data_IF_927192378559
#
_entry.id   IF_927192378559
#
_cell.length_a   1.000
_cell.length_b   1.000
_cell.length_c   1.000
_cell.angle_alpha   90.00
_cell.angle_beta   90.00
_cell.angle_gamma   90.00
#
_symmetry.space_group_name_H-M   'P 1'
#
loop_
_entity.id
_entity.type
_entity.pdbx_description
1 polymer ?
#
# COMPACT_ATOMS: atom_id res chain seq x y z
N UNK A 1 -9.34 -6.33 4.97
CA UNK A 1 -9.79 -5.28 4.13
C UNK A 1 -8.65 -4.47 4.10
N UNK A 2 -8.29 -4.11 3.25
CA UNK A 2 -7.04 -3.11 2.78
C UNK A 2 -7.39 -2.02 2.51
N UNK A 3 -7.40 -0.84 3.05
CA UNK A 3 -7.67 0.91 2.25
C UNK A 3 -6.57 0.98 1.57
N UNK A 4 -6.24 1.64 0.67
CA UNK A 4 -5.24 1.99 -0.41
C UNK A 4 -5.48 2.97 -1.35
N UNK A 5 -6.75 3.69 -1.05
CA UNK A 5 -6.99 5.02 -1.74
C UNK A 5 -6.52 6.23 -1.08
N UNK A 6 -6.37 6.31 0.02
CA UNK A 6 -5.74 7.54 0.83
C UNK A 6 -7.22 8.86 1.05
N UNK A 7 -8.12 7.97 0.44
CA UNK A 7 -9.48 8.68 0.74
C UNK A 7 -10.27 8.84 1.90
N UNK A 8 -10.30 9.85 3.19
CA UNK A 8 -11.10 9.19 4.35
C UNK A 8 -12.61 9.17 4.08
N UNK A 9 -12.58 9.93 2.77
CA UNK A 9 -14.74 9.22 2.75
C UNK A 9 -15.20 8.32 2.28
N UNK A 10 -14.11 7.23 2.10
CA UNK A 10 -14.37 6.13 1.86
C UNK A 10 -14.69 5.20 3.23
N UNK A 11 -13.63 5.33 3.94
CA UNK A 11 -13.59 4.80 5.21
C UNK A 11 -14.37 4.06 5.79
N UNK A 12 -15.76 4.91 6.14
CA UNK A 12 -17.26 4.56 7.17
C UNK A 12 -17.57 3.36 6.34
N UNK A 13 -17.59 3.49 4.91
CA UNK A 13 -18.08 2.17 4.34
C UNK A 13 -17.33 0.89 4.23
N UNK A 14 -15.82 0.91 4.26
CA UNK A 14 -15.02 0.14 4.10
C UNK A 14 -14.82 -0.34 5.01
N UNK A 15 -14.70 -0.09 6.34
CA UNK A 15 -14.35 -0.85 7.54
C UNK A 15 -15.58 -1.85 7.98
N UNK A 16 -16.85 -1.75 6.58
CA UNK A 16 -17.86 -2.39 7.24
C UNK A 16 -17.64 -3.56 6.38
N UNK A 17 -16.73 -4.10 5.80
CA UNK A 17 -16.68 -4.75 4.43
C UNK A 17 -15.67 -6.10 5.51
N UNK A 18 -15.27 -5.59 6.70
CA UNK A 18 -14.67 -6.66 7.33
C UNK A 18 -15.36 -7.54 8.33
N UNK A 19 -15.44 -8.81 7.81
CA UNK A 19 -16.33 -9.61 8.54
C UNK A 19 -16.36 -9.38 10.57
N UNK A 20 -17.33 -10.07 11.56
CA UNK A 20 -16.55 -9.96 12.65
C UNK A 20 -15.60 -10.54 12.79
N UNK A 21 -14.35 -10.12 13.92
CA UNK A 21 -13.01 -10.14 14.19
C UNK A 21 -12.53 -10.09 13.11
N UNK A 22 -12.75 -9.61 12.07
CA UNK A 22 -11.99 -8.76 11.06
C UNK A 22 -10.92 -7.53 10.91
N UNK A 23 -9.82 -7.55 10.33
CA UNK A 23 -8.89 -6.51 10.12
C UNK A 23 -9.34 -5.54 8.90
N UNK A 24 -8.94 -4.23 9.68
CA UNK A 24 -9.24 -3.25 8.53
C UNK A 24 -7.67 -2.33 8.30
N UNK A 25 -7.20 -2.70 7.19
CA UNK A 25 -5.84 -2.38 7.47
C UNK A 25 -5.59 -0.94 6.74
N UNK A 26 -5.25 0.28 7.21
CA UNK A 26 -5.12 1.45 6.12
C UNK A 26 -3.80 1.57 5.96
N UNK A 27 -3.52 1.31 4.58
CA UNK A 27 -2.04 0.76 3.74
C UNK A 27 -1.85 2.53 3.24
N UNK A 28 -3.30 3.31 3.03
CA UNK A 28 -2.71 4.67 2.47
C UNK A 28 -2.27 5.60 3.34
N UNK A 29 -2.65 6.93 3.21
CA UNK A 29 -2.40 7.99 4.38
C UNK A 29 -3.57 9.01 3.59
N UNK A 30 -4.91 8.33 4.28
CA UNK A 30 -5.90 9.52 4.11
C UNK A 30 -5.68 10.50 4.77
N UNK A 31 -6.30 11.84 3.32
CA UNK A 31 -6.22 12.96 3.68
C UNK A 31 -7.10 14.05 4.30
N UNK A 32 -7.09 13.73 5.44
CA UNK A 32 -8.21 14.46 6.48
C UNK A 32 -8.78 13.21 7.17
N UNK A 33 -9.58 13.59 8.21
CA UNK A 33 -10.58 12.97 9.21
C UNK A 33 -11.27 12.10 8.76
N UNK A 34 -11.72 10.61 9.46
CA UNK A 34 -12.80 10.03 8.79
C UNK A 34 -13.83 9.64 10.46
N UNK A 35 -15.16 9.95 10.49
CA UNK A 35 -16.11 9.52 11.12
C UNK A 35 -16.31 8.13 11.41
N UNK A 36 -15.73 7.46 12.29
CA UNK A 36 -16.01 5.97 12.94
C UNK A 36 -17.34 5.93 13.79
N UNK A 37 -18.45 4.53 13.68
CA UNK A 37 -18.79 3.92 15.00
C UNK A 37 -17.81 3.24 15.55
N UNK A 38 -17.08 3.08 16.78
CA UNK A 38 -16.85 2.68 17.58
C UNK A 38 -17.39 1.76 18.00
N UNK A 39 -18.49 1.64 18.52
CA UNK A 39 -19.81 0.64 18.93
C UNK A 39 -20.03 -0.10 18.13
N UNK A 40 -20.69 0.31 17.02
CA UNK A 40 -21.68 -0.71 15.88
C UNK A 40 -20.56 -1.31 15.15
N UNK A 41 -19.42 -0.79 14.63
CA UNK A 41 -18.61 -1.21 13.66
C UNK A 41 -17.54 -1.28 14.33
N UNK A 42 -16.90 -1.32 15.62
CA UNK A 42 -15.78 -1.97 15.61
C UNK A 42 -15.96 -2.94 17.26
N UNK A 43 -16.72 -2.62 18.19
CA UNK A 43 -16.85 -2.81 19.88
C UNK A 43 -17.79 -4.46 19.26
N UNK A 44 -19.02 -4.25 18.60
CA UNK A 44 -20.44 -4.93 18.89
C UNK A 44 -19.32 -6.22 17.59
N UNK A 45 -18.58 -5.70 16.52
CA UNK A 45 -18.23 -6.79 15.77
C UNK A 45 -16.41 -7.25 16.24
N UNK A 46 -16.07 -6.91 17.30
CA UNK A 46 -14.94 -7.02 17.92
C UNK A 46 -13.75 -7.15 16.41
N UNK A 47 -13.79 -5.51 15.43
CA UNK A 47 -12.80 -5.45 14.58
C UNK A 47 -11.65 -4.96 14.49
N UNK A 48 -10.72 -5.19 14.19
CA UNK A 48 -9.36 -4.37 14.43
C UNK A 48 -9.03 -3.33 13.53
N UNK A 49 -8.36 -2.52 13.79
CA UNK A 49 -8.15 -1.15 12.58
C UNK A 49 -6.49 -1.01 12.93
N UNK A 50 -6.07 -1.25 11.70
CA UNK A 50 -4.69 -1.35 11.54
C UNK A 50 -3.83 0.02 10.67
N UNK A 51 -3.12 0.74 11.26
CA UNK A 51 -2.25 1.40 10.61
C UNK A 51 -1.02 0.82 10.11
N UNK A 52 -0.54 1.55 9.01
CA UNK A 52 0.52 0.63 8.53
C UNK A 52 1.68 1.68 8.12
N UNK A 53 1.81 2.92 8.59
CA UNK A 53 2.92 3.41 8.31
C UNK A 53 4.37 3.21 7.98
N UNK A 54 5.33 3.21 7.27
CA UNK A 54 6.53 2.51 7.13
C UNK A 54 7.23 2.42 7.75
N UNK A 55 7.26 3.76 8.97
CA UNK A 55 7.95 3.94 9.97
C UNK A 55 8.00 2.47 11.42
N UNK A 56 6.39 2.22 11.17
CA UNK A 56 6.16 0.88 11.91
C UNK A 56 7.01 0.47 12.31
N UNK A 57 8.19 -0.25 10.87
CA UNK A 57 8.64 -1.64 10.49
C UNK A 57 10.19 -1.36 11.58
N UNK A 58 10.08 -2.05 12.72
CA UNK A 58 11.34 -1.87 13.15
C UNK A 58 12.87 -2.40 12.62
N UNK A 59 13.80 -1.60 12.95
CA UNK A 59 15.14 -1.76 12.43
C UNK A 59 15.65 -3.12 13.02
N UNK A 60 15.02 -3.55 13.93
CA UNK A 60 15.50 -4.94 15.00
C UNK A 60 13.96 -5.43 15.35
N UNK A 61 14.22 -6.66 15.43
CA UNK A 61 13.07 -7.61 15.87
C UNK A 61 12.76 -7.17 17.61
N UNK A 62 11.67 -6.96 17.89
CA UNK A 62 11.29 -7.05 19.28
C UNK A 62 10.22 -7.69 19.44
N UNK A 63 9.73 -8.81 20.93
CA UNK A 63 8.91 -9.00 21.32
C UNK A 63 7.11 -8.93 20.72
N UNK A 64 7.32 -7.93 20.43
CA UNK A 64 5.86 -7.32 19.81
C UNK A 64 5.88 -7.12 18.24
N UNK A 65 6.70 -6.82 17.60
CA UNK A 65 7.06 -7.29 16.03
C UNK A 65 8.55 -7.73 15.35
N UNK A 66 8.42 -8.83 15.19
CA UNK A 66 9.56 -9.47 14.62
C UNK A 66 9.82 -9.15 13.11
N UNK A 67 8.85 -8.51 12.71
CA UNK A 67 8.98 -8.13 11.23
C UNK A 67 9.85 -7.07 11.09
N UNK A 68 11.13 -7.06 10.62
CA UNK A 68 12.18 -5.62 10.30
C UNK A 68 11.83 -5.27 8.89
N UNK A 69 12.17 -4.29 8.74
CA UNK A 69 12.24 -3.63 7.21
C UNK A 69 12.98 -4.44 6.49
N UNK A 70 14.30 -5.27 6.92
CA UNK A 70 15.09 -6.15 6.51
C UNK A 70 14.46 -7.31 6.31
N UNK A 71 13.29 -8.02 7.05
CA UNK A 71 12.98 -9.15 7.06
C UNK A 71 12.23 -9.10 5.48
N UNK A 72 10.94 -7.89 5.89
CA UNK A 72 10.32 -7.78 4.78
C UNK A 72 10.68 -7.52 3.52
N UNK A 73 11.41 -6.91 3.12
CA UNK A 73 12.23 -7.08 2.08
C UNK A 73 13.00 -8.30 1.37
N UNK A 74 13.45 -8.80 2.75
CA UNK A 74 14.69 -10.45 1.46
C UNK A 74 13.03 -11.21 1.99
N UNK A 75 11.87 -11.50 2.46
CA UNK A 75 10.62 -11.89 1.84
C UNK A 75 10.00 -11.61 0.43
N UNK A 76 9.86 -10.11 0.44
CA UNK A 76 9.34 -10.14 -0.83
C UNK A 76 10.63 -10.34 -2.04
N UNK A 77 11.61 -10.18 -1.92
CA UNK A 77 12.64 -10.61 -3.51
C UNK A 77 12.05 -12.67 -3.20
N UNK A 78 12.50 -13.42 -1.92
CA UNK A 78 12.03 -14.64 -2.24
C UNK A 78 10.63 -14.77 -2.70
N UNK A 79 9.73 -14.19 -2.65
CA UNK A 79 8.37 -14.48 -3.01
C UNK A 79 8.64 -13.89 -4.65
N UNK A 80 9.12 -13.18 -4.96
CA UNK A 80 9.69 -12.90 -6.76
C UNK A 80 10.29 -14.18 -7.22
N UNK A 81 11.71 -14.44 -6.56
CA UNK A 81 12.53 -15.60 -7.00
C UNK A 81 11.48 -16.86 -7.63
N UNK A 82 11.14 -17.47 -6.57
CA UNK A 82 9.78 -18.47 -6.72
C UNK A 82 8.96 -18.47 -7.29
N UNK A 83 8.62 -17.12 -7.98
CA UNK A 83 7.45 -16.57 -9.19
C UNK A 83 6.09 -16.27 -8.48
N UNK A 84 6.47 -16.56 -6.99
CA UNK A 84 4.59 -16.57 -6.45
C UNK A 84 4.12 -15.01 -6.81
N UNK A 85 5.53 -13.32 -6.68
CA UNK A 85 4.95 -12.54 -7.79
C UNK A 85 5.36 -12.48 -8.62
N UNK A 86 4.71 -11.81 -9.57
CA UNK A 86 5.29 -11.86 -10.91
C UNK A 86 4.87 -10.42 -11.49
N UNK A 87 5.75 -9.10 -11.86
CA UNK A 87 5.98 -7.67 -12.07
C UNK A 87 5.90 -7.57 -13.20
N UNK A 88 5.57 -8.31 -14.09
CA UNK A 88 6.12 -7.91 -15.60
C UNK A 88 4.91 -7.09 -15.55
N UNK A 89 3.84 -7.58 -16.02
CA UNK A 89 2.72 -6.80 -15.97
C UNK A 89 2.29 -5.36 -15.01
N UNK A 90 3.07 -5.00 -14.50
CA UNK A 90 3.03 -3.61 -13.10
C UNK A 90 3.86 -2.57 -13.79
N UNK A 91 4.93 -3.10 -14.90
CA UNK A 91 5.56 -1.86 -15.69
C UNK A 91 4.88 -1.83 -16.74
N UNK A 92 3.74 -0.35 -16.61
CA UNK A 92 3.25 -0.14 -18.09
C UNK A 92 3.97 0.69 -19.37
N UNK A 93 4.87 1.55 -18.85
CA UNK A 93 6.02 2.27 -19.70
C UNK A 93 7.02 2.18 -19.08
N UNK A 94 8.33 2.38 -19.82
CA UNK A 94 9.65 2.69 -20.05
C UNK A 94 10.01 4.04 -21.04
N UNK A 95 11.12 4.70 -19.97
CA UNK A 95 11.62 5.91 -20.77
C UNK A 95 12.99 5.61 -20.59
N UNK A 96 13.74 6.33 -21.49
CA UNK A 96 15.44 6.64 -21.23
C UNK A 96 15.20 7.87 -20.35
N UNK A 97 16.36 8.00 -19.12
CA UNK A 97 15.99 8.46 -17.51
C UNK A 97 16.40 9.79 -18.45
N UNK A 98 17.00 10.78 -19.44
CA UNK A 98 17.10 11.58 -19.90
C UNK A 98 15.44 12.09 -20.32
N UNK A 99 14.54 11.69 -20.98
CA UNK A 99 12.82 11.39 -21.24
C UNK A 99 12.02 11.54 -20.24
N UNK A 100 12.78 11.37 -18.98
CA UNK A 100 12.01 12.02 -17.27
C UNK A 100 10.99 13.14 -17.43
N UNK A 101 11.38 14.20 -18.37
CA UNK A 101 10.47 15.31 -18.25
C UNK A 101 9.11 14.96 -18.83
N UNK A 102 9.46 14.05 -20.09
CA UNK A 102 8.02 13.70 -20.80
C UNK A 102 7.24 12.40 -19.90
N UNK A 103 8.40 11.46 -19.20
CA UNK A 103 7.31 10.47 -18.48
C UNK A 103 6.35 11.42 -17.33
N UNK A 104 6.62 12.18 -16.74
CA UNK A 104 5.92 13.26 -15.73
C UNK A 104 4.94 14.27 -16.46
N UNK A 105 5.44 14.86 -17.47
CA UNK A 105 4.01 15.32 -18.48
C UNK A 105 3.01 14.57 -18.35
N UNK A 106 3.13 13.38 -19.01
CA UNK A 106 2.32 11.97 -19.29
C UNK A 106 1.44 12.16 -17.98
N UNK A 107 2.44 12.16 -17.11
CA UNK A 107 1.34 11.55 -15.69
C UNK A 107 0.93 12.72 -15.05
N UNK A 108 1.35 13.87 -15.44
CA UNK A 108 0.62 14.95 -15.21
C UNK A 108 -0.79 14.93 -15.59
N UNK A 109 -0.77 14.79 -16.90
CA UNK A 109 -1.64 14.88 -17.77
C UNK A 109 -3.15 13.50 -17.83
N UNK A 110 -2.42 12.20 -17.68
CA UNK A 110 -3.28 11.91 -16.69
C UNK A 110 -2.44 10.53 -16.17
N UNK A 111 -2.73 9.89 -15.47
CA UNK A 111 -1.95 8.80 -14.62
C UNK A 111 -2.25 7.94 -14.59
N UNK A 112 -3.95 7.92 -14.93
CA UNK A 112 -4.62 6.30 -14.57
C UNK A 112 -4.09 5.49 -16.13
N UNK A 113 -3.19 5.81 -17.03
CA UNK A 113 -3.16 5.12 -18.04
C UNK A 113 -1.28 4.54 -17.59
N UNK A 114 -1.16 4.51 -16.30
CA UNK A 114 0.56 4.18 -15.52
C UNK A 114 0.14 3.89 -14.66
N UNK A 115 0.91 2.57 -14.38
CA UNK A 115 0.85 1.22 -12.80
C UNK A 115 1.93 2.09 -12.12
N UNK A 116 2.93 1.50 -13.19
CA UNK A 116 4.48 1.69 -12.54
C UNK A 116 5.45 2.37 -13.94
N UNK A 117 5.95 3.58 -13.85
CA UNK A 117 7.26 4.31 -15.03
C UNK A 117 8.52 3.53 -14.56
N UNK A 118 9.16 3.44 -15.65
CA UNK A 118 10.46 2.81 -15.32
C UNK A 118 11.40 3.77 -16.33
N UNK A 119 12.84 4.47 -15.18
CA UNK A 119 13.70 5.29 -15.83
C UNK A 119 14.52 4.42 -16.10
N UNK A 120 15.18 4.16 -17.73
CA UNK A 120 16.42 3.53 -17.56
C UNK A 120 17.29 3.87 -18.15
N UNK A 121 18.09 4.06 -16.85
CA UNK A 121 19.73 4.39 -16.69
C UNK A 121 20.64 3.84 -17.37
N UNK A 122 20.37 2.56 -18.32
CA UNK A 122 21.45 1.83 -19.04
C UNK A 122 21.91 2.81 -20.35
N UNK A 123 22.29 3.83 -20.74
CA UNK A 123 22.62 4.63 -22.04
C UNK A 123 23.55 2.91 -22.76
#
# INVERSE_FOLDING_TARGET
VFEVTGNPTVIPWAIKLAKPLGRFIVLSSPRGPSTIDFHDEVNAMSRMIIGTHFTSQPAYETPYYPWTRKRNAKLFFNLLKEGLINLDHFITHRFPWREAPKAYEMLLKDRTQALAVVLDFRD
#
